data_IF_358436656655
#
_entry.id   IF_358436656655
#
_cell.length_a   1.000
_cell.length_b   1.000
_cell.length_c   1.000
_cell.angle_alpha   90.00
_cell.angle_beta   90.00
_cell.angle_gamma   90.00
#
_symmetry.space_group_name_H-M   'P 1'
#
loop_
_entity.id
_entity.type
_entity.pdbx_description
1 polymer ?
#
# COMPACT_ATOMS: atom_id res chain seq x y z
N UNK A 1 6.89 -5.29 -22.26
CA UNK A 1 6.57 -4.82 -21.02
C UNK A 1 5.91 -5.24 -19.90
N UNK A 2 5.90 -5.38 -19.23
CA UNK A 2 5.16 -5.84 -17.57
C UNK A 2 4.89 -4.89 -16.17
N UNK A 3 3.88 -5.25 -15.42
CA UNK A 3 3.91 -4.43 -14.62
C UNK A 3 3.45 -5.42 -13.63
N UNK A 4 4.36 -5.45 -12.28
CA UNK A 4 3.88 -6.34 -11.20
C UNK A 4 3.43 -4.89 -9.82
N UNK A 5 2.38 -5.22 -9.39
CA UNK A 5 1.84 -4.44 -8.59
C UNK A 5 1.89 -4.78 -6.45
N UNK A 6 2.87 -4.11 -6.28
CA UNK A 6 3.30 -4.37 -4.68
C UNK A 6 2.01 -3.31 -4.16
N UNK A 7 1.08 -3.85 -2.99
CA UNK A 7 0.49 -3.02 -2.21
C UNK A 7 0.80 -2.97 -0.29
N UNK A 8 0.88 -2.34 0.04
CA UNK A 8 1.64 -2.26 1.69
C UNK A 8 0.28 -1.32 2.22
N UNK A 9 0.31 -1.97 3.14
CA UNK A 9 -0.61 -1.45 4.01
C UNK A 9 -0.28 -1.71 5.61
N UNK A 10 -0.88 -0.59 6.55
CA UNK A 10 -0.18 -1.27 7.82
C UNK A 10 -0.95 -2.30 8.78
N UNK A 11 -0.80 -2.57 9.51
CA UNK A 11 -1.15 -3.73 10.55
C UNK A 11 -2.34 -3.23 10.98
N UNK A 12 -3.33 -3.27 11.48
CA UNK A 12 -4.86 -3.07 11.81
C UNK A 12 -4.31 -2.83 13.57
N UNK A 13 -3.23 -3.49 14.32
CA UNK A 13 -3.59 -3.19 15.48
C UNK A 13 -2.37 -1.79 15.87
N UNK A 14 -2.02 -1.57 14.30
CA UNK A 14 -1.07 -0.35 14.37
C UNK A 14 -1.88 0.78 14.44
N UNK A 15 -1.76 1.99 15.63
CA UNK A 15 -2.22 3.49 15.08
C UNK A 15 -1.62 4.00 13.98
N UNK A 16 -2.73 4.35 13.12
CA UNK A 16 -2.27 5.23 12.00
C UNK A 16 -2.70 6.21 11.64
N UNK A 17 -1.48 7.72 12.38
CA UNK A 17 -1.64 8.60 12.32
C UNK A 17 -2.35 9.73 10.57
N UNK A 18 -1.61 9.28 9.96
CA UNK A 18 -2.05 9.35 8.97
C UNK A 18 -3.59 9.21 8.40
N UNK A 19 -3.96 7.89 8.70
CA UNK A 19 -5.55 7.33 8.47
C UNK A 19 -6.43 8.59 9.04
N UNK A 20 -6.15 8.58 10.27
CA UNK A 20 -6.59 9.56 11.30
C UNK A 20 -6.63 11.21 11.47
N UNK A 21 -5.78 11.17 10.70
CA UNK A 21 -6.15 12.67 9.69
C UNK A 21 -7.17 12.99 8.68
N UNK A 22 -6.91 11.93 7.59
CA UNK A 22 -7.67 11.72 6.96
C UNK A 22 -8.81 11.64 6.97
N UNK A 23 -9.50 10.54 8.13
CA UNK A 23 -10.53 10.51 8.61
C UNK A 23 -11.18 11.97 8.98
N UNK A 24 -10.77 12.61 9.21
CA UNK A 24 -11.28 13.70 10.36
C UNK A 24 -10.93 14.92 9.11
N UNK A 25 -9.99 14.99 7.61
CA UNK A 25 -10.88 15.46 7.10
C UNK A 25 -11.82 15.00 6.32
N UNK A 26 -12.21 14.01 6.42
CA UNK A 26 -13.45 13.59 5.69
C UNK A 26 -14.64 14.02 6.22
N UNK A 27 -14.80 13.69 7.91
CA UNK A 27 -15.86 13.68 8.63
C UNK A 27 -16.51 15.42 8.34
N UNK A 28 -15.03 15.92 8.68
CA UNK A 28 -15.92 17.71 8.32
C UNK A 28 -16.18 18.64 6.77
N UNK A 29 -15.68 17.70 5.77
CA UNK A 29 -16.04 18.03 4.66
C UNK A 29 -17.45 17.76 3.81
N UNK A 30 -17.39 15.98 3.42
CA UNK A 30 -17.81 15.57 2.60
C UNK A 30 -18.75 14.22 3.59
N UNK A 31 -18.08 13.48 4.33
CA UNK A 31 -18.37 12.07 4.51
C UNK A 31 -18.25 11.92 5.68
N UNK A 32 -19.12 12.36 6.69
CA UNK A 32 -19.74 12.25 7.81
C UNK A 32 -19.78 10.60 8.41
N UNK A 33 -19.86 10.07 7.29
CA UNK A 33 -20.69 8.51 7.85
C UNK A 33 -19.32 7.30 8.03
N UNK A 34 -18.14 8.11 7.50
CA UNK A 34 -16.39 7.33 7.25
C UNK A 34 -16.20 6.97 8.71
N UNK A 35 -15.89 5.71 9.10
CA UNK A 35 -15.55 5.52 10.29
C UNK A 35 -14.12 4.85 10.19
N UNK A 36 -13.48 4.80 9.35
CA UNK A 36 -12.60 4.47 9.65
C UNK A 36 -11.39 4.73 8.24
N UNK A 37 -10.22 5.26 8.34
CA UNK A 37 -9.76 5.19 6.88
C UNK A 37 -7.84 4.83 7.35
N UNK A 38 -7.45 3.89 6.30
CA UNK A 38 -6.31 3.64 6.40
C UNK A 38 -5.63 3.98 5.36
N UNK A 39 -4.31 4.27 5.55
CA UNK A 39 -3.67 4.97 4.57
C UNK A 39 -2.28 3.75 4.13
N UNK A 40 -2.40 3.21 3.00
CA UNK A 40 -1.79 2.46 2.22
C UNK A 40 -0.58 3.00 1.37
N UNK A 41 0.20 2.65 0.60
CA UNK A 41 1.43 2.38 -0.32
C UNK A 41 1.20 1.67 -1.65
N UNK A 42 1.02 2.03 -2.88
CA UNK A 42 1.01 1.37 -3.77
C UNK A 42 2.12 1.31 -4.53
N UNK A 43 2.79 0.61 -4.85
CA UNK A 43 4.14 0.26 -5.87
C UNK A 43 3.90 -0.31 -7.23
N UNK A 44 4.17 0.17 -8.29
CA UNK A 44 4.46 -0.15 -9.99
C UNK A 44 5.47 -0.86 -10.10
N UNK A 45 5.77 -1.88 -10.41
CA UNK A 45 7.32 -1.95 -10.79
C UNK A 45 7.35 -2.61 -12.16
N UNK A 46 7.85 -1.72 -12.96
CA UNK A 46 7.78 -2.07 -14.37
C UNK A 46 8.74 -2.47 -15.15
N UNK A 47 8.69 -3.63 -15.78
CA UNK A 47 9.84 -4.44 -16.03
C UNK A 47 9.80 -5.38 -17.59
N UNK A 48 11.06 -5.77 -17.99
CA UNK A 48 10.90 -5.71 -19.13
C UNK A 48 10.39 -7.07 -19.26
N UNK A 49 10.27 -7.61 -20.10
CA UNK A 49 9.88 -9.01 -20.58
C UNK A 49 8.29 -9.36 -19.94
N UNK A 50 8.61 -10.74 -20.15
CA UNK A 50 7.10 -11.14 -19.44
C UNK A 50 7.60 -11.33 -18.28
N UNK A 51 6.28 -11.86 -17.15
CA UNK A 51 6.17 -11.89 -15.41
C UNK A 51 7.03 -13.63 -15.64
N UNK A 52 7.78 -14.03 -14.65
CA UNK A 52 7.35 -15.52 -14.19
C UNK A 52 7.14 -15.83 -12.83
N UNK A 53 7.43 -16.73 -12.60
CA UNK A 53 7.24 -17.07 -11.38
C UNK A 53 8.91 -16.69 -10.32
N UNK A 54 10.02 -16.74 -11.09
CA UNK A 54 11.28 -16.52 -10.73
C UNK A 54 11.31 -14.63 -10.22
N UNK A 55 10.67 -14.08 -10.85
CA UNK A 55 10.31 -12.52 -11.21
C UNK A 55 9.57 -12.21 -9.74
N UNK A 56 8.29 -12.94 -9.75
CA UNK A 56 7.34 -12.60 -8.78
C UNK A 56 7.84 -12.78 -7.47
N UNK A 57 9.44 -14.09 -6.99
CA UNK A 57 9.72 -14.42 -6.31
C UNK A 57 10.41 -13.31 -5.49
N UNK A 58 11.24 -12.59 -6.89
CA UNK A 58 11.70 -11.54 -6.40
C UNK A 58 11.56 -10.08 -5.79
N UNK A 59 10.02 -9.99 -6.63
CA UNK A 59 9.13 -9.00 -6.57
C UNK A 59 8.63 -9.08 -5.02
N UNK A 60 8.20 -9.83 -4.38
CA UNK A 60 7.67 -10.95 -3.12
C UNK A 60 8.89 -10.03 -2.12
N UNK A 61 10.27 -10.72 -2.18
CA UNK A 61 11.33 -10.25 -1.33
C UNK A 61 11.85 -8.99 -1.31
N UNK A 62 11.38 -8.02 -2.75
CA UNK A 62 12.27 -7.03 -2.21
C UNK A 62 10.94 -6.22 -1.79
N UNK A 63 9.29 -6.07 -1.53
CA UNK A 63 8.78 -5.88 -0.69
C UNK A 63 8.82 -6.46 0.68
N UNK A 64 9.26 -7.30 1.05
CA UNK A 64 9.41 -7.84 2.11
C UNK A 64 10.21 -6.97 2.87
N UNK A 65 11.72 -6.79 2.15
CA UNK A 65 12.97 -6.07 2.71
C UNK A 65 12.84 -4.75 2.67
N UNK A 66 12.59 -3.81 1.76
CA UNK A 66 12.73 -2.55 1.25
C UNK A 66 11.61 -1.73 0.89
N UNK A 67 10.14 -2.12 0.32
CA UNK A 67 9.25 -1.59 0.30
C UNK A 67 7.78 -1.58 1.78
N UNK A 68 8.20 -2.51 2.10
CA UNK A 68 7.21 -2.75 3.07
C UNK A 68 7.77 -2.19 4.61
N UNK A 69 9.36 -1.82 4.30
CA UNK A 69 10.15 -1.72 5.57
C UNK A 69 9.46 0.15 6.12
N UNK A 70 9.34 0.44 7.15
CA UNK A 70 9.15 1.72 7.97
C UNK A 70 10.06 2.46 8.20
#
# INVERSE_FOLDING_TARGET
MAIVVVEVMPKKELLDPAGQAVLGALKRMTFPECKAVRVGKRFELHVEGQVSDELLSQAEEAARGLLANE
#
